data_IF_102602592019
#
_entry.id   IF_102602592019
#
_cell.length_a   1.000
_cell.length_b   1.000
_cell.length_c   1.000
_cell.angle_alpha   90.00
_cell.angle_beta   90.00
_cell.angle_gamma   90.00
#
_symmetry.space_group_name_H-M   'P 1'
#
loop_
_entity.id
_entity.type
_entity.pdbx_description
1 polymer ?
#
# COMPACT_ATOMS: atom_id res chain seq x y z
N UNK A 1 -27.16 18.50 -21.18
CA UNK A 1 -26.92 16.66 -21.23
C UNK A 1 -25.15 17.19 -21.20
N UNK A 2 -24.47 17.44 -20.32
CA UNK A 2 -23.42 17.63 -20.31
C UNK A 2 -22.89 16.42 -19.30
N UNK A 3 -22.34 15.47 -19.90
CA UNK A 3 -21.37 14.29 -19.38
C UNK A 3 -19.80 14.15 -19.41
N UNK A 4 -20.00 15.61 -17.76
CA UNK A 4 -18.71 15.39 -17.40
C UNK A 4 -17.74 14.54 -17.49
N UNK A 5 -17.24 14.32 -18.61
CA UNK A 5 -15.64 12.91 -18.77
C UNK A 5 -14.87 12.96 -17.36
N UNK A 6 -15.25 12.39 -16.60
CA UNK A 6 -14.32 12.57 -15.46
C UNK A 6 -12.86 12.05 -15.90
N UNK A 7 -11.98 12.98 -15.85
CA UNK A 7 -10.74 12.88 -16.08
C UNK A 7 -9.83 11.98 -14.94
N UNK A 8 -9.87 10.94 -15.37
CA UNK A 8 -9.99 9.40 -14.57
C UNK A 8 -8.16 9.77 -14.59
N UNK A 9 -7.47 11.00 -15.14
CA UNK A 9 -6.14 11.10 -15.49
C UNK A 9 -5.59 12.40 -14.48
N UNK A 10 -6.34 12.64 -13.64
CA UNK A 10 -5.81 13.61 -12.50
C UNK A 10 -4.25 12.86 -11.62
N UNK A 11 -3.48 13.24 -12.10
CA UNK A 11 -2.38 12.57 -10.94
C UNK A 11 -2.59 12.81 -10.06
N UNK A 12 -3.27 11.93 -9.09
CA UNK A 12 -3.51 11.89 -7.75
C UNK A 12 -2.24 12.32 -6.88
N UNK A 13 -2.35 13.89 -6.37
CA UNK A 13 -1.64 14.00 -5.77
C UNK A 13 -0.92 13.07 -4.52
N UNK A 14 0.27 12.47 -4.12
CA UNK A 14 0.95 11.13 -3.18
C UNK A 14 0.21 11.91 -1.92
N UNK A 15 -0.20 12.95 -1.44
CA UNK A 15 -0.58 13.50 -0.45
C UNK A 15 -1.81 14.37 0.18
N UNK A 16 -2.74 13.56 0.94
CA UNK A 16 -4.06 14.04 0.84
C UNK A 16 -4.03 15.70 1.61
N UNK A 17 -5.34 16.28 1.74
CA UNK A 17 -5.45 17.59 1.93
C UNK A 17 -4.70 17.30 3.65
N UNK A 18 -5.30 16.17 4.40
CA UNK A 18 -5.10 16.12 5.54
C UNK A 18 -3.40 15.81 6.01
N UNK A 19 -2.68 15.60 4.93
CA UNK A 19 -1.27 15.23 5.17
C UNK A 19 -0.75 13.85 5.06
N UNK A 20 -2.00 13.05 4.56
CA UNK A 20 -1.19 11.36 4.49
C UNK A 20 -1.39 11.19 3.45
N UNK A 21 0.21 10.40 3.28
CA UNK A 21 0.56 9.72 1.65
C UNK A 21 -0.39 8.44 1.70
N UNK A 22 -0.52 8.61 0.43
CA UNK A 22 -1.50 7.72 -0.35
C UNK A 22 -1.02 6.62 -0.83
N UNK A 23 0.26 6.68 -1.06
CA UNK A 23 0.99 5.92 -2.00
C UNK A 23 0.95 4.65 -1.63
N UNK A 24 1.11 4.09 -0.42
CA UNK A 24 0.92 2.59 -0.10
C UNK A 24 -0.44 2.32 0.58
N UNK A 25 -1.74 2.88 0.48
CA UNK A 25 -2.65 3.05 0.67
C UNK A 25 -3.26 2.61 -0.60
N UNK A 26 -2.96 3.56 -1.51
CA UNK A 26 -3.12 2.95 -3.09
C UNK A 26 -2.88 1.67 -3.40
N UNK A 27 -1.13 1.11 -3.54
CA UNK A 27 -1.01 0.23 -3.63
C UNK A 27 -1.87 -0.86 -3.01
N UNK A 28 -2.17 -0.71 -1.95
CA UNK A 28 -2.91 -1.86 -0.90
C UNK A 28 -4.32 -2.19 -1.28
N UNK A 29 -4.66 -0.91 -1.64
CA UNK A 29 -5.92 -0.49 -2.78
C UNK A 29 -5.83 -1.88 -4.33
N UNK A 30 -4.88 -1.09 -5.09
CA UNK A 30 -4.98 -1.97 -6.34
C UNK A 30 -4.83 -3.32 -6.09
N UNK A 31 -4.63 -3.74 -5.13
CA UNK A 31 -4.31 -5.70 -5.04
C UNK A 31 -5.57 -6.17 -4.55
N UNK A 32 -5.62 -7.48 -4.95
CA UNK A 32 -6.87 -8.71 -4.46
C UNK A 32 -6.57 -8.73 -2.99
N UNK A 33 -7.85 -9.13 -2.10
CA UNK A 33 -8.03 -9.75 -1.24
C UNK A 33 -6.34 -11.01 -1.03
N UNK A 34 -6.18 -11.49 -1.77
CA UNK A 34 -4.90 -13.08 -1.81
C UNK A 34 -3.77 -12.02 -1.86
N UNK A 35 -3.60 -11.52 -2.62
CA UNK A 35 -2.33 -10.76 -3.21
C UNK A 35 -2.06 -10.15 -1.69
N UNK A 36 -2.53 -9.35 -1.08
CA UNK A 36 -2.66 -8.37 0.34
C UNK A 36 -2.43 -8.88 0.95
N UNK A 37 -2.78 -10.34 1.64
CA UNK A 37 -2.77 -11.51 2.45
C UNK A 37 -1.53 -12.29 2.59
N UNK A 38 -0.76 -12.20 1.05
CA UNK A 38 0.09 -12.71 0.85
C UNK A 38 1.45 -11.75 0.92
N UNK A 39 1.58 -10.44 0.87
CA UNK A 39 2.25 -9.46 0.84
C UNK A 39 2.51 -9.34 2.63
N UNK A 40 1.53 -9.37 3.09
CA UNK A 40 1.13 -9.09 5.25
C UNK A 40 2.05 -10.20 5.07
N UNK A 41 1.74 -11.26 4.83
CA UNK A 41 2.62 -12.53 5.43
C UNK A 41 3.73 -12.52 5.45
N UNK A 42 4.16 -11.89 4.38
CA UNK A 42 6.17 -12.20 3.72
C UNK A 42 6.57 -10.88 4.62
N UNK A 43 6.08 -9.70 4.90
CA UNK A 43 5.74 -8.53 5.71
C UNK A 43 6.32 -9.21 7.16
N UNK A 44 5.23 -10.07 7.64
CA UNK A 44 5.25 -10.50 9.10
C UNK A 44 6.66 -11.42 8.94
N UNK A 45 6.44 -12.31 8.62
CA UNK A 45 7.76 -13.07 8.40
C UNK A 45 9.30 -12.69 8.30
N UNK A 46 9.18 -11.40 7.77
CA UNK A 46 10.45 -10.66 7.76
C UNK A 46 10.87 -10.31 8.69
N UNK A 47 10.20 -9.57 9.58
CA UNK A 47 9.80 -8.57 10.77
C UNK A 47 10.36 -10.07 11.75
N UNK A 48 9.71 -10.88 11.32
CA UNK A 48 9.84 -12.03 12.69
C UNK A 48 11.17 -12.64 12.71
N UNK A 49 12.23 -12.89 11.49
CA UNK A 49 13.31 -13.34 10.87
C UNK A 49 14.58 -12.17 11.65
N UNK A 50 14.19 -10.28 11.15
CA UNK A 50 14.92 -10.09 12.00
C UNK A 50 15.35 -9.55 13.53
N UNK A 51 14.14 -9.93 14.12
CA UNK A 51 13.92 -9.79 15.90
C UNK A 51 14.48 -11.20 16.01
N UNK A 52 14.39 -12.52 15.79
CA UNK A 52 14.64 -14.17 15.82
C UNK A 52 16.73 -13.86 15.48
N UNK A 53 16.97 -13.09 14.56
CA UNK A 53 18.15 -13.25 13.92
C UNK A 53 19.14 -12.22 14.97
N UNK A 54 19.20 -12.10 16.09
CA UNK A 54 19.79 -11.38 17.25
C UNK A 54 20.12 -12.49 17.75
N UNK A 55 20.25 -13.71 17.90
CA UNK A 55 20.37 -14.64 18.98
C UNK A 55 21.67 -15.14 18.44
N UNK A 56 22.25 -15.23 16.98
CA UNK A 56 23.23 -15.69 16.77
C UNK A 56 24.97 -14.79 17.02
N UNK A 57 25.35 -14.83 17.58
CA UNK A 57 26.60 -14.41 18.08
C UNK A 57 26.79 -13.47 19.07
#
# INVERSE_FOLDING_TARGET
>A
MDAKIINIDKEQEPISNDGIDLTLIRWMLSMTPIERLQILQNNVRSILRLRDGKQGT
#
